data_IF_383622757001
#
_entry.id   IF_383622757001
#
_cell.length_a   1.000
_cell.length_b   1.000
_cell.length_c   1.000
_cell.angle_alpha   90.00
_cell.angle_beta   90.00
_cell.angle_gamma   90.00
#
_symmetry.space_group_name_H-M   'P 1'
#
loop_
_entity.id
_entity.type
_entity.pdbx_description
1 polymer ?
#
# COMPACT_ATOMS: atom_id res chain seq x y z
N UNK A 1 -18.44 7.83 -18.02
CA UNK A 1 -18.94 7.84 -16.58
C UNK A 1 -19.21 9.55 -16.18
N UNK A 2 -20.41 10.02 -15.52
CA UNK A 2 -20.48 11.50 -15.23
C UNK A 2 -19.79 11.43 -13.99
N UNK A 3 -19.21 12.92 -14.02
CA UNK A 3 -18.71 13.53 -12.50
C UNK A 3 -19.44 13.39 -11.43
N UNK A 4 -20.39 13.21 -11.50
CA UNK A 4 -21.28 12.94 -10.20
C UNK A 4 -21.09 11.13 -10.00
N UNK A 5 -21.08 10.42 -10.86
CA UNK A 5 -21.32 8.88 -10.97
C UNK A 5 -19.95 9.01 -9.81
N UNK A 6 -18.63 9.50 -10.46
CA UNK A 6 -17.41 9.01 -10.20
C UNK A 6 -17.28 9.61 -8.54
N UNK A 7 -17.78 10.59 -8.18
CA UNK A 7 -17.80 11.63 -6.68
C UNK A 7 -18.59 10.02 -6.54
N UNK A 8 -19.47 9.62 -6.24
CA UNK A 8 -20.34 8.78 -5.49
C UNK A 8 -19.46 7.58 -5.18
N UNK A 9 -19.06 6.99 -6.47
CA UNK A 9 -18.11 5.66 -6.36
C UNK A 9 -16.98 6.54 -5.34
N UNK A 10 -16.28 6.73 -5.44
CA UNK A 10 -14.92 7.42 -5.07
C UNK A 10 -15.35 7.66 -3.12
N UNK A 11 -16.35 8.72 -2.55
CA UNK A 11 -16.74 8.62 -1.57
C UNK A 11 -17.29 7.07 -0.86
N UNK A 12 -17.50 5.92 -1.30
CA UNK A 12 -17.99 5.19 -1.26
C UNK A 12 -16.82 4.16 -0.41
N UNK A 13 -15.66 4.14 -1.49
CA UNK A 13 -14.27 3.69 -1.51
C UNK A 13 -13.55 4.09 0.04
N UNK A 14 -13.81 5.61 -0.36
CA UNK A 14 -13.05 6.31 1.37
C UNK A 14 -13.95 6.37 2.51
N UNK A 15 -15.04 5.78 2.13
CA UNK A 15 -15.36 5.46 3.40
C UNK A 15 -15.16 4.31 4.38
N UNK A 16 -14.39 3.09 3.46
CA UNK A 16 -13.73 2.03 3.73
C UNK A 16 -12.26 1.98 4.35
N UNK A 17 -11.68 2.95 3.62
CA UNK A 17 -10.55 3.10 4.33
C UNK A 17 -9.59 4.21 4.85
N UNK A 18 -8.40 3.80 6.05
CA UNK A 18 -8.29 4.99 7.03
C UNK A 18 -6.86 5.66 5.74
N UNK A 19 -6.94 6.91 5.43
CA UNK A 19 -6.08 7.64 4.61
C UNK A 19 -4.98 7.96 5.78
N UNK A 20 -3.66 7.77 6.27
CA UNK A 20 -2.63 7.70 6.76
C UNK A 20 -1.95 9.06 6.83
N UNK A 21 -2.21 10.31 7.89
CA UNK A 21 -1.50 11.19 7.92
C UNK A 21 0.20 11.37 7.51
N UNK A 22 0.73 12.22 6.88
CA UNK A 22 2.35 12.66 6.70
C UNK A 22 3.37 12.18 8.22
N UNK A 23 2.83 12.77 9.10
CA UNK A 23 3.48 12.85 10.38
C UNK A 23 3.65 11.42 11.06
N UNK A 24 2.44 10.15 10.93
CA UNK A 24 2.47 8.86 11.01
C UNK A 24 4.10 8.47 10.18
N UNK A 25 3.91 8.62 9.08
CA UNK A 25 5.03 8.13 7.48
C UNK A 25 6.60 8.97 8.19
N UNK A 26 6.81 10.14 8.98
CA UNK A 26 7.92 10.81 8.78
C UNK A 26 9.17 9.83 9.64
N UNK A 27 8.87 8.95 10.61
CA UNK A 27 9.92 8.22 11.63
C UNK A 27 10.57 7.25 10.70
N UNK A 28 9.65 6.86 9.77
CA UNK A 28 10.16 5.40 8.77
C UNK A 28 10.75 6.03 7.45
N UNK A 29 11.07 6.77 6.98
CA UNK A 29 10.89 7.38 5.57
C UNK A 29 12.27 6.98 5.23
N UNK A 30 13.24 7.17 5.85
CA UNK A 30 14.94 6.91 6.09
C UNK A 30 15.01 5.16 6.01
N UNK A 31 14.47 4.65 6.80
CA UNK A 31 14.00 3.42 6.73
C UNK A 31 13.67 2.19 4.89
N UNK A 32 12.65 3.09 4.54
CA UNK A 32 12.02 3.35 3.31
C UNK A 32 12.35 3.64 2.43
N UNK A 33 13.59 4.64 2.81
CA UNK A 33 14.32 4.64 1.41
C UNK A 33 15.78 4.12 1.41
N UNK A 34 16.23 3.15 2.11
CA UNK A 34 16.72 2.39 2.38
C UNK A 34 16.41 0.86 1.37
N UNK A 35 15.17 0.32 1.95
CA UNK A 35 14.44 -0.49 1.10
C UNK A 35 14.31 -0.57 0.04
N UNK A 36 14.02 0.62 -0.90
CA UNK A 36 13.61 0.84 -1.92
C UNK A 36 14.52 1.57 -2.85
N UNK A 37 15.19 2.16 -2.90
CA UNK A 37 16.11 3.06 -3.40
C UNK A 37 16.84 2.68 -4.15
N UNK A 38 17.27 1.58 -4.56
CA UNK A 38 17.63 0.43 -5.69
C UNK A 38 16.58 -0.19 -6.83
N UNK A 39 15.74 0.28 -6.47
CA UNK A 39 14.29 -0.69 -7.34
C UNK A 39 13.39 0.43 -7.65
N UNK A 40 12.97 1.52 -6.84
CA UNK A 40 11.88 2.64 -7.02
C UNK A 40 11.92 3.56 -6.06
N UNK A 41 12.66 4.87 -6.13
CA UNK A 41 12.60 5.73 -4.92
C UNK A 41 11.43 6.17 -4.68
N UNK A 42 10.62 6.39 -5.81
CA UNK A 42 9.11 6.84 -5.51
C UNK A 42 8.32 6.22 -4.91
N UNK A 43 8.33 4.84 -4.61
CA UNK A 43 7.70 3.97 -3.50
C UNK A 43 8.34 3.78 -2.53
N UNK A 44 8.67 4.76 -1.54
CA UNK A 44 9.24 4.62 -0.59
C UNK A 44 8.66 5.47 0.74
N UNK A 45 7.21 6.00 0.34
CA UNK A 45 6.23 6.10 0.59
C UNK A 45 5.26 5.32 1.06
N UNK A 46 5.00 4.10 0.25
CA UNK A 46 4.37 3.02 0.56
C UNK A 46 5.35 1.70 1.62
N UNK A 47 6.07 1.89 1.57
CA UNK A 47 7.20 1.14 1.99
C UNK A 47 7.28 1.94 3.36
N UNK A 48 7.12 2.82 3.89
CA UNK A 48 7.18 3.59 4.85
C UNK A 48 5.25 3.47 5.72
N UNK A 49 4.56 3.60 4.70
CA UNK A 49 2.82 3.46 5.64
C UNK A 49 3.30 1.61 5.99
N UNK A 50 3.85 0.42 5.50
CA UNK A 50 4.04 -0.62 5.70
C UNK A 50 4.44 -0.81 7.02
N UNK A 51 5.68 0.37 7.03
CA UNK A 51 6.80 0.12 8.31
C UNK A 51 5.56 0.87 9.86
N UNK A 52 5.13 1.87 9.23
CA UNK A 52 3.71 2.28 10.63
C UNK A 52 3.17 0.95 10.57
N UNK A 53 2.82 0.28 9.96
CA UNK A 53 1.60 -0.77 10.86
C UNK A 53 2.42 -2.12 10.53
N UNK A 54 2.61 -2.36 11.62
CA UNK A 54 3.38 -3.75 11.72
C UNK A 54 2.63 -4.61 11.23
N UNK A 55 3.17 -6.36 10.67
CA UNK A 55 2.13 -6.98 9.85
C UNK A 55 1.15 -6.24 8.93
N UNK A 56 1.33 -5.54 8.19
CA UNK A 56 0.62 -4.83 7.37
C UNK A 56 1.50 -5.41 6.02
N UNK A 57 0.90 -5.48 4.26
CA UNK A 57 0.96 -6.31 3.34
C UNK A 57 0.83 -4.95 2.42
N UNK A 58 1.48 -4.55 1.47
CA UNK A 58 1.23 -3.85 0.50
C UNK A 58 0.58 -4.67 -0.80
N UNK A 59 -0.56 -4.28 -1.23
CA UNK A 59 -1.72 -4.79 -2.17
C UNK A 59 -1.25 -3.72 -3.57
N UNK A 60 -0.02 -4.00 -4.44
CA UNK A 60 0.27 -3.63 -6.06
C UNK A 60 0.11 -4.59 -6.78
N UNK A 61 -0.04 -4.22 -7.96
CA UNK A 61 -0.16 -5.08 -8.89
C UNK A 61 1.75 -4.68 -9.88
N UNK A 62 2.31 -3.57 -8.98
CA UNK A 62 4.01 -3.75 -9.87
C UNK A 62 4.34 -4.71 -8.72
N UNK A 63 4.83 -5.53 -9.91
CA UNK A 63 6.39 -6.31 -9.73
C UNK A 63 7.09 -6.12 -9.26
N UNK A 64 7.79 -4.67 -9.51
CA UNK A 64 9.01 -4.25 -8.90
C UNK A 64 8.76 -4.14 -7.10
N UNK A 65 8.02 -4.01 -6.52
CA UNK A 65 7.67 -3.99 -5.21
C UNK A 65 8.22 -5.35 -4.70
N UNK A 66 7.98 -6.57 -5.40
CA UNK A 66 8.72 -7.79 -5.03
C UNK A 66 10.14 -8.14 -5.11
N UNK A 67 10.84 -6.78 -5.57
CA UNK A 67 12.03 -7.25 -5.33
C UNK A 67 12.69 -7.12 -4.12
N UNK A 68 12.38 -6.29 -3.27
CA UNK A 68 12.18 -6.02 -1.86
C UNK A 68 11.65 -7.24 -0.88
N UNK A 69 12.61 -7.71 0.08
CA UNK A 69 12.00 -8.85 0.95
C UNK A 69 11.71 -8.60 2.45
N UNK A 70 11.13 -7.21 2.75
CA UNK A 70 10.55 -6.41 3.89
C UNK A 70 9.62 -6.20 3.81
N UNK A 71 8.60 -6.15 3.18
CA UNK A 71 7.28 -5.98 3.61
C UNK A 71 6.60 -7.13 2.40
N UNK A 72 5.51 -7.73 2.83
CA UNK A 72 4.86 -8.66 2.06
C UNK A 72 3.94 -7.76 0.82
N UNK A 73 4.32 -8.30 -0.20
CA UNK A 73 3.49 -7.45 -1.01
C UNK A 73 2.55 -9.07 -2.04
N UNK A 74 1.36 -8.06 -1.79
CA UNK A 74 0.11 -9.35 -2.86
C UNK A 74 -0.27 -8.42 -4.14
N UNK A 75 -0.07 -8.95 -5.36
CA UNK A 75 -1.17 -8.35 -6.75
C UNK A 75 -2.81 -8.79 -6.14
N UNK A 76 -3.67 -8.34 -6.78
CA UNK A 76 -4.80 -8.45 -6.57
C UNK A 76 -5.73 -9.80 -6.75
N UNK A 77 -4.66 -10.57 -7.70
CA UNK A 77 -5.22 -12.37 -7.55
C UNK A 77 -4.90 -12.85 -6.08
N UNK A 78 -3.61 -12.83 -5.61
CA UNK A 78 -3.32 -13.17 -3.96
C UNK A 78 -4.10 -12.45 -3.24
N UNK A 79 -4.22 -11.38 -3.23
CA UNK A 79 -4.77 -10.46 -2.52
C UNK A 79 -6.56 -11.35 -2.17
N UNK A 80 -6.81 -11.43 -3.38
CA UNK A 80 -8.46 -12.39 -3.18
C UNK A 80 -8.11 -13.16 -2.25
N UNK A 81 -6.78 -14.16 -3.01
CA UNK A 81 -6.89 -15.71 -2.82
C UNK A 81 -7.15 -15.83 -1.23
N UNK A 82 -5.98 -14.05 -0.35
CA UNK A 82 -5.29 -14.11 0.48
C UNK A 82 -6.87 -13.80 1.69
N UNK A 83 -7.86 -13.38 1.11
CA UNK A 83 -9.36 -13.06 1.83
C UNK A 83 -10.07 -14.56 1.47
N UNK A 84 -10.79 -14.69 0.59
CA UNK A 84 -11.27 -16.34 0.76
C UNK A 84 -10.93 -17.23 1.48
N UNK A 85 -9.15 -17.40 1.62
CA UNK A 85 -8.35 -18.43 2.65
C UNK A 85 -8.55 -17.84 3.82
N UNK A 86 -9.35 -17.05 4.65
CA UNK A 86 -9.54 -16.51 5.73
C UNK A 86 -11.19 -17.22 6.58
N UNK A 87 -10.73 -17.76 7.54
CA UNK A 87 -12.07 -18.63 8.57
C UNK A 87 -13.24 -17.36 8.49
#
# INVERSE_FOLDING_TARGET
MSKKAFKKLLHLILRNVLIVPNDVLEPYKNEAVKIIKDIDLDDAPFIACALAYPNSTIWSDDKKLKQQSKIKILNTKEMIDYLDSRP
#
